data_IF_699920783745
#
_entry.id   IF_699920783745
#
_cell.length_a   1.000
_cell.length_b   1.000
_cell.length_c   1.000
_cell.angle_alpha   90.00
_cell.angle_beta   90.00
_cell.angle_gamma   90.00
#
_symmetry.space_group_name_H-M   'P 1'
#
loop_
_entity.id
_entity.type
_entity.pdbx_description
1 polymer ?
#
# COMPACT_ATOMS: atom_id res chain seq x y z
N UNK A 1 41.23 -9.31 -66.39
CA UNK A 1 41.94 -10.38 -66.32
C UNK A 1 40.76 -11.12 -64.71
N UNK A 2 40.08 -11.88 -64.91
CA UNK A 2 40.05 -13.39 -63.74
C UNK A 2 40.43 -12.85 -62.58
N UNK A 3 39.56 -13.70 -61.69
CA UNK A 3 38.29 -14.82 -61.78
C UNK A 3 38.77 -14.83 -59.48
N UNK A 4 37.59 -15.26 -59.16
CA UNK A 4 37.04 -16.18 -57.93
C UNK A 4 35.64 -15.82 -57.92
N UNK A 5 34.81 -16.60 -57.91
CA UNK A 5 34.73 -17.89 -57.45
C UNK A 5 34.66 -18.16 -55.69
N UNK A 6 33.37 -18.22 -55.04
CA UNK A 6 33.29 -19.47 -54.67
C UNK A 6 31.49 -19.51 -54.34
N UNK A 7 31.01 -20.22 -54.57
CA UNK A 7 29.26 -19.96 -54.74
C UNK A 7 29.67 -21.24 -53.01
N UNK A 8 28.75 -21.69 -52.06
CA UNK A 8 28.55 -22.57 -50.79
C UNK A 8 27.21 -22.40 -50.81
N UNK A 9 26.67 -23.63 -51.22
CA UNK A 9 24.86 -23.89 -51.73
C UNK A 9 24.43 -25.43 -50.77
N UNK A 10 23.54 -25.03 -49.50
CA UNK A 10 22.98 -25.97 -48.92
C UNK A 10 23.42 -26.56 -47.43
N UNK A 11 22.82 -26.98 -46.29
CA UNK A 11 21.92 -28.24 -46.19
C UNK A 11 20.17 -27.55 -45.51
N UNK A 12 19.35 -27.89 -45.32
CA UNK A 12 18.07 -27.75 -44.73
C UNK A 12 18.13 -29.05 -43.92
N UNK A 13 17.88 -28.67 -42.66
CA UNK A 13 17.89 -30.23 -41.81
C UNK A 13 16.40 -30.21 -41.49
N UNK A 14 15.00 -30.60 -41.85
CA UNK A 14 13.91 -30.64 -41.23
C UNK A 14 14.27 -32.21 -40.51
N UNK A 15 14.04 -32.06 -39.25
CA UNK A 15 13.85 -32.97 -38.19
C UNK A 15 12.35 -32.76 -37.12
N UNK A 16 11.30 -33.83 -38.09
CA UNK A 16 9.98 -33.76 -37.55
C UNK A 16 10.43 -35.02 -36.58
N UNK A 17 9.91 -34.71 -35.77
CA UNK A 17 9.58 -36.05 -34.18
C UNK A 17 8.03 -35.68 -34.11
N UNK A 18 7.29 -36.18 -34.05
CA UNK A 18 5.84 -36.49 -33.74
C UNK A 18 5.71 -37.14 -32.63
N UNK A 19 5.07 -36.66 -31.34
CA UNK A 19 4.79 -37.69 -30.28
C UNK A 19 5.12 -37.43 -29.08
N UNK A 20 4.37 -36.66 -27.99
CA UNK A 20 3.96 -37.16 -27.20
C UNK A 20 3.11 -35.78 -26.10
N UNK A 21 1.79 -35.64 -25.67
CA UNK A 21 1.14 -34.68 -24.69
C UNK A 21 1.61 -34.35 -23.78
N UNK A 22 1.69 -33.47 -23.18
CA UNK A 22 0.85 -32.64 -22.18
C UNK A 22 0.35 -31.62 -22.10
N UNK A 23 -0.77 -30.94 -22.29
CA UNK A 23 -1.61 -30.46 -21.96
C UNK A 23 -1.66 -29.39 -20.28
N UNK A 24 -1.09 -28.30 -20.61
CA UNK A 24 -1.24 -27.02 -19.84
C UNK A 24 -1.86 -25.80 -20.83
N UNK A 25 -2.71 -25.68 -20.57
CA UNK A 25 -3.89 -24.39 -21.08
C UNK A 25 -3.25 -23.22 -20.52
N UNK A 26 -2.54 -22.42 -20.95
CA UNK A 26 -2.71 -21.10 -20.47
C UNK A 26 -2.30 -20.10 -22.02
N UNK A 27 -3.85 -19.66 -22.66
CA UNK A 27 -3.60 -18.69 -23.44
C UNK A 27 -4.58 -17.65 -23.22
N UNK A 28 -3.83 -16.53 -22.62
CA UNK A 28 -3.30 -15.20 -23.23
C UNK A 28 -5.12 -14.01 -23.49
N UNK A 29 -5.09 -13.57 -22.68
CA UNK A 29 -5.91 -12.31 -23.30
C UNK A 29 -4.41 -11.27 -23.56
N UNK A 30 -5.01 -10.44 -24.97
CA UNK A 30 -3.93 -10.13 -25.77
C UNK A 30 -3.50 -8.57 -24.82
N UNK A 31 -2.16 -8.11 -25.29
CA UNK A 31 -1.96 -6.90 -25.38
C UNK A 31 -2.79 -6.12 -26.48
N UNK A 32 -3.10 -5.38 -25.80
CA UNK A 32 -3.36 -4.36 -26.51
C UNK A 32 -3.28 -2.51 -26.49
N UNK A 33 -2.13 -1.67 -27.21
CA UNK A 33 -1.50 -0.93 -26.51
C UNK A 33 -2.06 0.36 -27.53
N UNK A 34 -2.47 1.47 -27.45
CA UNK A 34 -2.62 3.10 -27.53
C UNK A 34 -3.75 3.98 -27.32
N UNK A 35 -3.85 4.95 -26.96
CA UNK A 35 -2.94 5.65 -26.58
C UNK A 35 -3.68 7.02 -26.21
N UNK A 36 -3.10 7.60 -24.75
CA UNK A 36 -3.59 9.59 -25.14
C UNK A 36 -4.74 10.33 -25.28
N UNK A 37 -5.42 10.90 -24.36
CA UNK A 37 -4.94 11.66 -23.33
C UNK A 37 -6.64 12.44 -22.64
N UNK A 38 -6.91 12.41 -21.95
CA UNK A 38 -7.47 13.50 -21.00
C UNK A 38 -6.70 13.45 -19.45
N UNK A 39 -5.61 14.51 -19.15
CA UNK A 39 -5.42 14.79 -17.65
C UNK A 39 -6.56 14.87 -16.80
N UNK A 40 -7.30 14.11 -16.52
CA UNK A 40 -7.86 13.77 -15.66
C UNK A 40 -7.15 14.39 -14.07
N UNK A 41 -7.03 16.07 -13.86
CA UNK A 41 -7.17 16.52 -12.90
C UNK A 41 -8.17 16.36 -11.72
N UNK A 42 -7.36 14.74 -11.27
CA UNK A 42 -8.10 14.63 -9.76
C UNK A 42 -8.17 15.73 -9.03
N UNK A 43 -9.54 16.14 -9.06
CA UNK A 43 -9.15 17.15 -7.79
C UNK A 43 -9.40 16.30 -6.34
N UNK A 44 -8.01 16.36 -6.16
CA UNK A 44 -7.63 16.24 -5.09
C UNK A 44 -8.42 16.69 -3.74
N UNK A 45 -9.66 16.19 -3.56
CA UNK A 45 -10.10 16.34 -1.79
C UNK A 45 -9.43 17.48 -1.09
N UNK A 46 -9.63 18.69 -1.31
CA UNK A 46 -8.58 19.47 -0.07
C UNK A 46 -9.88 19.66 1.26
N UNK A 47 -8.93 19.02 2.45
CA UNK A 47 -9.80 18.87 3.73
C UNK A 47 -11.29 18.56 3.89
N UNK A 48 -11.48 18.04 5.35
CA UNK A 48 -12.74 17.27 5.84
C UNK A 48 -13.77 18.58 5.60
N UNK A 49 -14.90 18.11 5.32
CA UNK A 49 -16.25 18.51 5.35
C UNK A 49 -17.53 17.75 5.99
N UNK A 50 -17.21 18.17 6.91
CA UNK A 50 -18.52 17.59 8.27
C UNK A 50 -18.39 18.26 9.84
N UNK A 51 -19.39 18.19 10.54
CA UNK A 51 -19.22 18.39 11.66
C UNK A 51 -20.13 17.07 12.20
N UNK A 52 -19.18 16.78 13.09
CA UNK A 52 -19.13 15.23 13.31
C UNK A 52 -20.08 15.20 14.45
N UNK A 53 -21.08 16.20 15.18
CA UNK A 53 -22.37 15.92 15.96
C UNK A 53 -23.46 15.52 14.98
N UNK A 54 -23.48 16.25 13.96
CA UNK A 54 -24.22 15.54 12.72
C UNK A 54 -24.31 14.15 12.57
N UNK A 55 -22.93 13.79 12.11
CA UNK A 55 -22.43 12.36 11.66
C UNK A 55 -22.69 11.29 13.03
N UNK A 56 -22.54 11.68 14.40
CA UNK A 56 -22.98 10.85 15.20
C UNK A 56 -24.48 10.78 15.88
N UNK A 57 -25.06 10.68 15.14
CA UNK A 57 -26.79 10.53 15.17
C UNK A 57 -27.07 9.46 13.90
N UNK A 58 -26.22 9.94 12.70
CA UNK A 58 -26.42 8.83 11.71
C UNK A 58 -25.35 7.47 11.70
N UNK A 59 -24.17 7.73 12.38
CA UNK A 59 -23.35 6.47 12.80
C UNK A 59 -23.01 6.31 14.10
N UNK A 60 -23.65 6.07 15.17
CA UNK A 60 -23.66 6.27 16.16
C UNK A 60 -22.63 5.01 16.92
N UNK A 61 -22.73 3.98 16.10
CA UNK A 61 -21.58 3.04 16.08
C UNK A 61 -19.95 3.24 15.80
N UNK A 62 -20.10 4.03 14.90
CA UNK A 62 -18.77 4.50 14.10
C UNK A 62 -18.11 5.88 15.13
N UNK A 63 -18.75 6.25 15.54
CA UNK A 63 -18.80 7.53 16.58
C UNK A 63 -19.00 7.49 18.24
N UNK A 64 -17.43 7.00 18.29
CA UNK A 64 -17.26 7.12 20.15
C UNK A 64 -16.69 7.79 20.81
N UNK A 65 -17.49 8.99 22.06
CA UNK A 65 -16.80 9.67 22.64
C UNK A 65 -16.00 10.91 22.01
N UNK A 66 -16.53 10.64 20.41
CA UNK A 66 -16.14 12.16 19.34
C UNK A 66 -15.20 11.44 18.54
N UNK A 67 -14.52 10.65 18.94
CA UNK A 67 -13.71 9.68 17.53
C UNK A 67 -14.20 8.65 16.89
N UNK A 68 -14.02 8.82 15.40
CA UNK A 68 -14.27 7.73 14.80
C UNK A 68 -13.25 6.09 15.20
N UNK A 69 -14.32 5.26 14.94
CA UNK A 69 -13.27 4.05 15.04
C UNK A 69 -14.38 2.82 14.59
N UNK A 70 -14.01 1.60 13.85
CA UNK A 70 -14.51 0.53 13.61
C UNK A 70 -15.60 -0.15 14.48
N UNK A 71 -16.84 -0.19 14.25
CA UNK A 71 -18.07 -0.76 14.90
C UNK A 71 -17.50 -2.48 14.88
N UNK A 72 -16.69 -3.00 14.29
CA UNK A 72 -16.48 -4.40 14.31
C UNK A 72 -15.07 -4.36 14.14
N UNK A 73 -14.38 -5.64 15.14
CA UNK A 73 -13.04 -6.38 14.99
C UNK A 73 -12.78 -7.61 14.93
N UNK A 74 -11.24 -7.92 14.67
CA UNK A 74 -11.13 -8.93 14.37
C UNK A 74 -11.91 -10.22 15.41
N UNK A 75 -11.92 -9.61 16.58
CA UNK A 75 -12.72 -10.21 17.66
C UNK A 75 -14.32 -10.63 18.04
N UNK A 76 -15.09 -9.22 16.72
CA UNK A 76 -16.87 -9.42 16.52
C UNK A 76 -17.25 -10.47 16.16
N UNK A 77 -18.31 -11.19 16.47
CA UNK A 77 -19.12 -12.16 16.11
C UNK A 77 -19.39 -12.36 14.64
N UNK A 78 -19.78 -10.78 14.27
CA UNK A 78 -20.11 -10.69 12.98
C UNK A 78 -19.39 -10.68 11.55
N UNK A 79 -17.89 -10.25 12.30
CA UNK A 79 -16.89 -10.94 11.62
C UNK A 79 -16.18 -11.96 11.12
N UNK A 80 -16.30 -12.72 12.34
CA UNK A 80 -16.39 -13.90 12.24
C UNK A 80 -17.22 -15.05 11.58
N UNK A 81 -18.82 -14.85 11.25
CA UNK A 81 -19.54 -15.13 10.83
C UNK A 81 -19.57 -14.78 8.97
N UNK A 82 -19.13 -13.74 8.74
CA UNK A 82 -19.12 -13.75 7.70
C UNK A 82 -18.57 -14.64 6.84
N UNK A 83 -19.61 -15.12 5.74
CA UNK A 83 -19.18 -16.32 4.97
C UNK A 83 -17.85 -15.93 3.51
N UNK A 84 -17.69 -14.49 3.17
CA UNK A 84 -16.25 -14.48 2.31
C UNK A 84 -15.79 -13.24 2.88
N UNK A 85 -14.44 -12.75 2.06
CA UNK A 85 -14.05 -11.54 2.10
C UNK A 85 -14.73 -9.93 1.67
N UNK A 86 -15.80 -10.40 0.76
CA UNK A 86 -16.79 -9.49 0.36
C UNK A 86 -17.72 -8.88 1.18
N UNK A 87 -18.25 -10.01 2.42
CA UNK A 87 -19.03 -9.57 3.11
C UNK A 87 -17.80 -8.78 4.77
N UNK A 88 -16.65 -9.38 4.61
CA UNK A 88 -15.90 -9.09 5.75
C UNK A 88 -15.47 -7.58 5.25
N UNK A 89 -15.09 -7.05 4.56
CA UNK A 89 -14.88 -5.97 3.50
C UNK A 89 -16.45 -5.04 3.85
N UNK A 90 -17.14 -5.36 3.30
CA UNK A 90 -18.41 -4.44 3.56
C UNK A 90 -18.75 -3.99 5.08
N UNK A 91 -18.53 -5.12 5.96
CA UNK A 91 -18.88 -4.81 7.34
C UNK A 91 -17.94 -3.74 7.85
N UNK A 92 -16.58 -3.21 7.04
CA UNK A 92 -15.71 -2.61 7.72
C UNK A 92 -15.45 -1.49 6.71
N UNK A 93 -16.17 -1.23 5.64
CA UNK A 93 -15.74 -0.29 4.50
C UNK A 93 -16.61 0.92 5.54
N UNK A 94 -15.95 2.15 5.66
CA UNK A 94 -16.20 3.33 6.36
C UNK A 94 -17.26 4.14 5.99
N UNK A 95 -18.05 4.56 6.18
CA UNK A 95 -19.11 5.40 5.07
C UNK A 95 -18.71 6.51 4.86
N UNK A 96 -18.84 6.90 3.55
CA UNK A 96 -18.46 8.24 2.56
C UNK A 96 -18.46 8.97 3.74
N UNK A 97 -19.41 9.58 4.42
CA UNK A 97 -19.93 11.02 4.75
C UNK A 97 -18.58 11.06 5.90
N UNK A 98 -18.47 10.11 6.60
CA UNK A 98 -17.72 10.18 7.78
C UNK A 98 -15.81 10.02 7.27
N UNK A 99 -15.59 9.48 6.26
CA UNK A 99 -14.11 9.55 5.74
C UNK A 99 -14.16 11.30 5.10
N UNK A 100 -14.96 11.82 4.38
CA UNK A 100 -15.16 13.00 3.90
C UNK A 100 -14.85 14.01 5.09
N UNK A 101 -15.50 13.68 6.56
CA UNK A 101 -15.25 14.20 7.51
C UNK A 101 -14.29 14.32 8.29
N UNK A 102 -13.27 13.16 8.22
CA UNK A 102 -11.89 13.15 9.09
C UNK A 102 -10.94 13.68 8.44
N UNK A 103 -9.99 14.46 9.40
CA UNK A 103 -8.68 14.98 8.65
C UNK A 103 -7.70 14.07 8.79
N UNK A 104 -6.84 14.09 7.95
CA UNK A 104 -6.09 12.93 6.95
C UNK A 104 -5.49 12.34 8.09
N UNK A 105 -4.84 12.86 8.97
CA UNK A 105 -4.52 12.21 10.37
C UNK A 105 -5.67 11.28 11.23
N UNK A 106 -6.60 11.52 10.75
CA UNK A 106 -8.02 10.66 11.48
C UNK A 106 -8.29 9.48 10.66
N UNK A 107 -8.07 9.95 9.09
CA UNK A 107 -7.70 8.85 8.30
C UNK A 107 -6.62 8.12 8.38
N UNK A 108 -5.86 8.51 8.35
CA UNK A 108 -4.50 7.81 8.24
C UNK A 108 -4.63 6.94 9.76
N UNK A 109 -4.86 7.36 10.84
CA UNK A 109 -5.21 6.35 11.59
C UNK A 109 -6.29 5.64 11.98
N UNK A 110 -7.54 5.55 10.80
CA UNK A 110 -8.51 5.03 10.63
C UNK A 110 -7.82 3.72 9.24
N UNK A 111 -6.98 3.81 8.84
CA UNK A 111 -6.39 3.37 8.00
C UNK A 111 -5.47 1.76 8.86
N UNK A 112 -4.86 2.23 9.68
CA UNK A 112 -3.99 1.87 10.50
C UNK A 112 -4.51 0.82 11.50
N UNK A 113 -5.88 1.28 11.87
CA UNK A 113 -7.12 0.38 12.70
C UNK A 113 -7.80 -0.82 12.05
N UNK A 114 -7.31 -0.91 10.46
CA UNK A 114 -8.71 -1.31 9.98
C UNK A 114 -8.13 -2.72 9.86
N UNK A 115 -9.55 -3.50 10.40
CA UNK A 115 -9.80 -4.40 10.90
C UNK A 115 -9.26 -5.85 10.03
N UNK A 116 -8.83 -5.62 8.73
CA UNK A 116 -8.44 -6.41 7.93
C UNK A 116 -7.07 -6.01 6.92
N UNK A 117 -6.39 -5.28 7.68
CA UNK A 117 -5.38 -4.40 7.39
C UNK A 117 -4.22 -5.88 7.63
N UNK A 118 -3.12 -6.27 6.88
CA UNK A 118 -2.66 -7.32 6.67
C UNK A 118 -1.96 -7.35 5.65
N UNK A 119 -0.49 -6.98 5.51
CA UNK A 119 0.38 -6.45 3.97
C UNK A 119 0.88 -7.71 3.63
N UNK A 120 0.67 -8.71 4.43
CA UNK A 120 1.26 -10.08 3.96
C UNK A 120 0.77 -10.80 3.09
N UNK A 121 -0.71 -10.61 3.03
CA UNK A 121 -1.28 -11.49 1.86
C UNK A 121 -1.35 -10.62 0.42
N UNK A 122 -0.20 -9.86 0.08
CA UNK A 122 0.12 -9.40 -1.10
C UNK A 122 1.61 -9.54 -1.46
N UNK A 123 1.94 -9.58 -3.27
CA UNK A 123 3.69 -10.00 -2.95
C UNK A 123 4.37 -8.48 -3.10
N UNK A 124 3.19 -7.28 -3.47
CA UNK A 124 4.02 -6.13 -3.18
C UNK A 124 2.78 -5.03 -2.93
N UNK A 125 3.65 -3.55 -2.52
CA UNK A 125 2.96 -2.50 -1.52
C UNK A 125 2.05 -2.25 -3.24
N UNK A 126 2.55 -1.76 -3.76
CA UNK A 126 1.62 -0.91 -5.23
C UNK A 126 0.46 -2.64 -5.08
N UNK A 127 0.23 -3.49 -5.52
CA UNK A 127 -1.16 -4.43 -5.35
C UNK A 127 -1.61 -4.13 -3.95
N UNK A 128 -1.49 -4.16 -2.86
CA UNK A 128 -2.02 -4.15 -1.46
C UNK A 128 -2.65 -2.80 -1.65
N UNK A 129 -2.08 -1.36 -1.68
CA UNK A 129 -2.79 -0.52 -1.88
C UNK A 129 -3.74 -0.48 -2.53
N UNK A 130 -3.75 -0.56 -3.76
CA UNK A 130 -4.86 -0.64 -5.04
C UNK A 130 -5.68 -2.22 -4.67
N UNK A 131 -5.72 -2.61 -3.95
CA UNK A 131 -6.86 -4.03 -3.57
C UNK A 131 -7.12 -3.22 -2.19
N UNK A 132 -6.78 -2.36 -1.36
CA UNK A 132 -7.32 -1.80 0.16
C UNK A 132 -8.16 -0.75 -0.76
N UNK A 133 -7.65 0.44 -1.43
CA UNK A 133 -8.13 1.23 -2.19
C UNK A 133 -9.88 0.68 -2.59
N UNK A 134 -9.77 -0.35 -3.89
CA UNK A 134 -11.06 -0.78 -4.39
C UNK A 134 -11.90 -1.34 -3.21
N UNK A 135 -11.80 -1.61 -2.05
CA UNK A 135 -12.50 -1.80 -1.21
C UNK A 135 -12.92 -1.39 0.39
N UNK A 136 -12.26 0.16 0.51
CA UNK A 136 -11.73 0.66 1.84
C UNK A 136 -12.09 1.95 1.43
N UNK A 137 -13.00 3.04 1.97
CA UNK A 137 -13.01 4.21 1.23
C UNK A 137 -12.41 5.51 2.25
N UNK A 138 -11.96 4.78 3.14
CA UNK A 138 -10.92 5.66 3.78
C UNK A 138 -9.46 5.96 3.16
N UNK A 139 -8.82 4.42 2.44
CA UNK A 139 -8.08 4.42 1.74
C UNK A 139 -8.02 5.09 0.78
N UNK A 140 -9.37 4.96 -0.21
CA UNK A 140 -9.31 5.50 -1.44
C UNK A 140 -9.31 7.40 -1.03
N UNK A 141 -9.73 7.76 0.26
CA UNK A 141 -9.80 9.31 0.18
C UNK A 141 -8.71 9.66 1.00
N UNK A 142 -8.23 9.15 1.57
CA UNK A 142 -6.45 9.27 2.19
C UNK A 142 -5.35 9.39 1.16
N UNK A 143 -5.52 8.74 0.07
CA UNK A 143 -4.99 8.55 -1.28
C UNK A 143 -4.97 9.61 -2.17
N UNK A 144 -5.87 10.12 -2.10
CA UNK A 144 -6.15 11.37 -3.08
C UNK A 144 -6.80 12.80 -2.03
N UNK A 145 -5.58 12.77 -0.69
CA UNK A 145 -5.98 14.19 -0.33
C UNK A 145 -3.78 14.72 -0.35
N UNK A 146 -4.17 16.04 -0.72
CA UNK A 146 -2.27 16.66 -1.28
C UNK A 146 -1.70 16.67 0.31
N UNK A 147 -2.14 16.54 1.15
CA UNK A 147 -1.73 16.40 2.70
C UNK A 147 -1.24 15.26 2.94
N UNK A 148 -1.38 14.21 2.73
CA UNK A 148 -1.43 12.69 2.78
C UNK A 148 0.12 11.88 2.91
N UNK A 149 0.89 12.23 2.20
CA UNK A 149 2.12 12.30 2.39
C UNK A 149 2.92 13.21 3.91
N UNK A 150 2.41 14.28 4.05
CA UNK A 150 2.86 14.56 5.09
C UNK A 150 2.06 14.50 6.47
N UNK A 151 1.52 13.82 6.50
CA UNK A 151 0.57 13.06 7.68
C UNK A 151 1.56 11.88 7.89
N UNK A 152 1.20 10.74 7.06
CA UNK A 152 2.26 9.69 6.96
C UNK A 152 3.63 9.85 6.76
N UNK A 153 4.60 11.24 6.76
CA UNK A 153 5.46 11.17 7.44
C UNK A 153 5.28 11.71 9.01
N UNK A 154 4.35 12.29 9.97
CA UNK A 154 4.65 12.40 10.90
C UNK A 154 4.39 11.59 11.37
N UNK A 155 3.47 10.49 11.18
CA UNK A 155 3.03 9.07 12.06
C UNK A 155 4.08 8.54 11.76
N UNK A 156 5.07 8.15 11.13
CA UNK A 156 6.09 7.32 10.66
C UNK A 156 7.08 8.00 11.82
N UNK A 157 7.59 9.48 12.06
CA UNK A 157 8.42 9.65 13.15
C UNK A 157 8.22 9.26 14.57
N UNK A 158 6.77 9.35 14.62
CA UNK A 158 6.32 9.30 15.49
C UNK A 158 6.62 7.61 16.20
N UNK A 159 6.07 6.70 15.18
CA UNK A 159 6.25 5.21 15.23
C UNK A 159 7.40 4.88 15.47
N UNK A 160 8.18 5.46 14.89
CA UNK A 160 10.05 5.09 14.50
C UNK A 160 10.15 5.00 15.83
N UNK A 161 9.99 6.45 16.41
CA UNK A 161 10.29 6.54 18.18
C UNK A 161 9.91 5.71 19.36
N UNK A 162 8.42 5.44 18.96
CA UNK A 162 7.94 4.33 20.13
C UNK A 162 8.22 2.97 19.61
N UNK A 163 8.51 2.66 18.73
CA UNK A 163 8.23 1.20 18.13
C UNK A 163 9.27 -0.36 18.92
N UNK A 164 10.36 0.43 20.11
CA UNK A 164 10.98 -0.41 20.79
C UNK A 164 10.55 -0.06 22.16
N UNK A 165 9.63 0.44 22.57
CA UNK A 165 8.89 0.52 23.71
C UNK A 165 7.49 -0.52 23.81
N UNK A 166 7.32 -0.71 22.63
CA UNK A 166 6.18 -1.77 22.15
C UNK A 166 6.28 -3.49 22.36
N UNK A 167 5.39 -3.72 23.55
CA UNK A 167 5.95 -4.91 24.11
C UNK A 167 5.02 -6.02 23.86
N UNK A 168 3.63 -6.07 23.09
CA UNK A 168 2.98 -7.15 23.06
C UNK A 168 3.24 -7.33 21.23
N UNK A 169 3.05 -8.30 20.94
CA UNK A 169 3.18 -8.80 19.44
C UNK A 169 2.34 -8.56 18.58
N UNK A 170 1.05 -8.73 18.90
CA UNK A 170 0.10 -7.89 17.89
C UNK A 170 0.01 -5.91 17.32
N UNK A 171 0.33 -5.43 18.59
CA UNK A 171 0.52 -4.69 18.67
C UNK A 171 1.55 -4.02 17.91
N UNK A 172 2.55 -4.96 18.41
CA UNK A 172 3.82 -4.43 17.46
C UNK A 172 3.93 -5.12 15.94
N UNK A 173 3.12 -5.98 15.32
CA UNK A 173 2.68 -6.52 14.22
C UNK A 173 2.17 -5.12 13.72
N UNK A 174 1.02 -4.59 14.41
CA UNK A 174 0.21 -3.78 13.82
C UNK A 174 0.77 -2.50 13.58
N UNK A 175 1.99 -2.23 14.43
CA UNK A 175 2.75 -0.75 14.19
C UNK A 175 3.44 -0.74 13.33
N UNK A 176 3.83 -1.98 12.81
CA UNK A 176 4.97 -2.34 11.72
C UNK A 176 4.66 -2.35 9.88
N UNK A 177 3.07 -2.88 9.90
CA UNK A 177 2.34 -2.61 8.89
C UNK A 177 1.92 -1.38 8.66
N UNK A 178 1.54 -0.96 9.54
CA UNK A 178 1.14 0.71 9.13
C UNK A 178 2.81 1.45 9.26
N UNK A 179 3.78 1.42 9.25
CA UNK A 179 4.76 2.41 9.30
C UNK A 179 5.37 1.83 7.59
N UNK A 180 4.65 0.26 7.21
CA UNK A 180 4.95 0.25 6.09
C UNK A 180 4.18 0.97 5.06
N UNK A 181 2.76 1.16 5.10
CA UNK A 181 2.06 1.84 4.39
C UNK A 181 2.57 3.40 4.48
N UNK A 182 3.00 3.23 5.43
CA UNK A 182 3.56 5.04 5.81
C UNK A 182 4.54 5.36 4.78
N UNK A 183 5.79 4.59 5.28
CA UNK A 183 6.57 4.33 4.30
C UNK A 183 6.50 4.49 3.11
N UNK A 184 5.72 3.47 2.38
CA UNK A 184 5.18 3.72 1.27
C UNK A 184 4.76 4.96 0.70
N UNK A 185 3.68 5.29 0.88
CA UNK A 185 3.06 6.58 0.88
C UNK A 185 4.08 7.81 0.69
N UNK A 186 5.34 7.94 1.90
CA UNK A 186 6.10 8.80 1.96
C UNK A 186 7.21 8.42 0.30
N UNK A 187 7.46 7.24 0.23
CA UNK A 187 8.54 7.02 -0.99
C UNK A 187 7.88 6.74 -2.24
N UNK A 188 6.75 7.29 -2.03
CA UNK A 188 5.96 7.23 -3.54
C UNK A 188 6.09 8.64 -4.42
N UNK A 189 5.79 8.58 -5.59
CA UNK A 189 6.33 9.81 -6.10
C UNK A 189 5.36 11.24 -5.82
N UNK A 190 3.75 11.04 -5.34
CA UNK A 190 3.58 12.07 -4.67
C UNK A 190 3.86 12.40 -3.53
N UNK A 191 4.96 11.54 -2.75
CA UNK A 191 5.68 12.01 -1.55
C UNK A 191 6.52 12.54 -1.91
N UNK A 192 7.23 12.36 -2.61
CA UNK A 192 8.35 12.92 -3.09
C UNK A 192 8.16 14.65 -3.29
N UNK A 193 7.05 14.84 -4.21
CA UNK A 193 6.47 15.96 -4.75
C UNK A 193 6.46 17.22 -3.77
N UNK A 194 5.15 16.19 -2.66
CA UNK A 194 4.85 16.73 -1.52
C UNK A 194 5.96 17.27 -0.33
N UNK A 195 6.98 16.65 -0.54
CA UNK A 195 7.90 17.13 1.04
C UNK A 195 8.86 17.54 -0.10
N UNK A 196 9.39 17.02 -0.83
CA UNK A 196 10.73 17.53 -1.55
C UNK A 196 12.17 16.95 -0.40
N UNK A 197 12.88 17.07 -1.85
CA UNK A 197 14.75 16.80 -1.36
C UNK A 197 14.92 17.11 0.10
N UNK A 198 14.35 18.05 0.77
CA UNK A 198 14.78 19.01 2.06
C UNK A 198 14.51 17.91 2.86
N UNK A 199 13.37 16.92 2.84
CA UNK A 199 13.09 16.13 4.21
C UNK A 199 13.61 14.96 3.64
N UNK A 200 14.49 14.51 2.99
CA UNK A 200 15.33 13.10 2.30
C UNK A 200 16.23 12.56 3.39
N UNK A 201 17.16 14.12 4.18
CA UNK A 201 17.50 13.23 5.34
C UNK A 201 17.09 13.12 6.39
N UNK A 202 15.82 13.31 6.48
CA UNK A 202 15.18 13.17 7.87
C UNK A 202 14.11 11.58 7.80
N UNK A 203 13.87 11.49 6.16
CA UNK A 203 13.76 9.72 6.32
C UNK A 203 13.99 9.21 6.21
N UNK A 204 15.75 9.30 5.61
CA UNK A 204 16.77 8.44 5.70
C UNK A 204 17.23 8.05 6.92
N UNK A 205 16.93 8.87 8.13
CA UNK A 205 17.29 8.57 9.44
C UNK A 205 16.25 7.78 10.09
N UNK A 206 14.69 8.49 9.62
CA UNK A 206 13.73 7.53 10.41
C UNK A 206 14.21 6.05 10.24
N UNK A 207 14.30 5.76 7.99
CA UNK A 207 14.58 4.55 8.05
C UNK A 207 15.57 3.69 8.56
N UNK A 208 16.39 4.24 8.79
CA UNK A 208 17.94 3.36 9.97
C UNK A 208 17.69 3.59 11.29
N UNK A 209 16.55 4.18 11.98
CA UNK A 209 16.26 3.92 13.39
C UNK A 209 15.28 3.06 12.95
N UNK A 210 14.18 2.97 12.46
CA UNK A 210 13.23 1.82 12.20
C UNK A 210 13.97 0.07 11.62
N UNK A 211 15.39 -0.20 11.05
CA UNK A 211 16.09 -1.20 10.78
C UNK A 211 17.06 -1.13 12.22
N UNK A 212 17.40 -0.47 12.49
CA UNK A 212 18.30 -0.84 14.11
C UNK A 212 17.11 -1.58 15.04
N UNK A 213 15.71 -0.39 15.20
CA UNK A 213 14.99 -1.27 16.30
C UNK A 213 14.23 -2.66 15.80
N UNK A 214 13.97 -2.97 15.02
CA UNK A 214 13.80 -3.87 14.44
C UNK A 214 15.22 -5.38 14.70
N UNK A 215 16.14 -4.42 14.07
CA UNK A 215 17.02 -5.84 14.35
C UNK A 215 17.18 -5.63 15.67
N UNK A 216 17.82 -5.02 17.09
CA UNK A 216 18.16 -5.47 18.31
C UNK A 216 16.67 -6.15 19.01
N UNK A 217 15.47 -6.10 17.89
CA UNK A 217 14.34 -6.63 18.83
C UNK A 217 14.10 -8.07 17.89
N UNK A 218 15.14 -8.70 18.04
CA UNK A 218 14.76 -10.25 17.13
C UNK A 218 13.71 -11.45 17.46
N UNK A 219 13.07 -11.35 18.82
CA UNK A 219 11.77 -12.12 18.85
C UNK A 219 10.35 -11.51 17.80
N UNK A 220 10.49 -10.24 18.14
CA UNK A 220 9.71 -9.55 17.07
C UNK A 220 9.51 -9.31 15.68
N UNK A 221 10.84 -9.34 15.37
CA UNK A 221 11.45 -9.35 13.74
C UNK A 221 11.75 -10.21 13.14
N UNK A 222 11.42 -11.68 13.57
CA UNK A 222 11.58 -12.70 12.79
C UNK A 222 10.60 -13.18 11.85
N UNK A 223 9.28 -12.40 11.97
CA UNK A 223 8.35 -12.48 11.32
C UNK A 223 7.76 -11.08 10.12
N UNK A 224 9.05 -10.06 10.46
CA UNK A 224 8.29 -8.87 10.26
C UNK A 224 9.43 -8.03 9.62
N UNK A 225 10.00 -8.10 8.33
CA UNK A 225 10.82 -7.13 7.94
C UNK A 225 10.69 -6.55 6.79
N UNK A 226 10.69 -4.97 6.83
CA UNK A 226 10.35 -4.18 5.84
C UNK A 226 11.18 -4.19 5.02
N UNK A 227 10.79 -4.48 3.75
CA UNK A 227 11.85 -4.19 2.73
C UNK A 227 11.55 -3.06 1.58
N UNK A 228 12.37 -1.93 2.45
CA UNK A 228 12.34 -0.75 1.72
C UNK A 228 12.84 -0.57 0.57
N UNK A 229 13.30 -1.40 -0.02
CA UNK A 229 13.56 -1.27 -1.84
C UNK A 229 12.63 -1.68 -2.54
N UNK A 230 11.31 -2.53 -1.86
CA UNK A 230 10.42 -2.87 -2.28
C UNK A 230 9.20 -1.66 -2.00
N UNK A 231 9.21 -0.92 -1.38
CA UNK A 231 8.48 -0.03 -0.67
C UNK A 231 8.80 1.43 -1.79
N UNK A 232 10.24 1.83 -2.50
CA UNK A 232 10.91 3.02 -3.31
C UNK A 232 10.06 2.78 -4.77
N UNK A 233 9.10 3.54 -4.92
CA UNK A 233 8.30 3.44 -6.26
C UNK A 233 9.21 4.84 -7.34
N UNK A 234 9.41 5.87 -6.46
CA UNK A 234 10.13 6.71 -7.08
C UNK A 234 11.40 7.00 -7.03
N UNK A 235 12.11 6.58 -8.54
CA UNK A 235 13.67 6.79 -8.66
C UNK A 235 14.26 7.92 -8.05
N UNK A 236 14.17 8.83 -7.43
CA UNK A 236 14.42 10.51 -6.98
C UNK A 236 14.94 9.63 -5.61
N UNK A 237 13.73 8.88 -4.82
CA UNK A 237 14.11 8.42 -3.19
C UNK A 237 15.75 7.56 -3.18
N UNK A 238 15.57 6.54 -4.22
CA UNK A 238 16.86 6.02 -4.02
C UNK A 238 18.07 6.47 -4.47
N UNK A 239 18.11 7.56 -4.97
CA UNK A 239 19.24 8.50 -4.54
C UNK A 239 19.69 9.37 -3.29
N UNK A 240 18.37 9.70 -2.96
CA UNK A 240 18.40 10.24 -1.50
C UNK A 240 18.79 9.16 -0.39
N UNK A 241 18.65 7.97 -0.36
CA UNK A 241 18.40 6.83 0.27
C UNK A 241 20.16 6.01 0.18
N UNK A 242 20.43 6.35 -1.25
CA UNK A 242 22.36 5.76 -0.83
C UNK A 242 23.08 6.59 -0.48
#
# INVERSE_FOLDING_TARGET
>A
MKRSLFVMITVAAICCFAGCAQKAEHKTVKEEKAASTTSDTTQYKSEPKGDIDVLKKSYPDWIKNGEVNYPYTLKSQELKEAKSYNERTKLVNVPQEITESCSTAELLHLIEEYPLLDLSLYDTMDIAVENYRNVNTAFDEFFQRENGPKEALNALQQNAKNLSAIKDPEVYKRTLDGMQLELYVVLSAHGYESLGAKQAANVKQIVTQMKDAIEQDQANASTTKIDIDKLITDKRWTKELS
#
